data_IF_224435578859
#
_entry.id   IF_224435578859
#
_cell.length_a   1.000
_cell.length_b   1.000
_cell.length_c   1.000
_cell.angle_alpha   90.00
_cell.angle_beta   90.00
_cell.angle_gamma   90.00
#
_symmetry.space_group_name_H-M   'P 1'
#
loop_
_entity.id
_entity.type
_entity.pdbx_description
1 polymer ?
#
# COMPACT_ATOMS: atom_id res chain seq x y z
N UNK A 1 5.17 8.59 13.02
CA UNK A 1 5.91 7.92 12.20
C UNK A 1 4.78 6.62 11.33
N UNK A 2 4.35 7.21 10.79
CA UNK A 2 3.29 6.47 9.72
C UNK A 2 3.76 4.82 9.23
N UNK A 3 2.68 3.99 9.15
CA UNK A 3 2.86 2.30 9.23
C UNK A 3 3.28 2.42 7.52
N UNK A 4 4.69 1.70 7.44
CA UNK A 4 4.95 1.63 6.14
C UNK A 4 3.88 0.63 5.26
N UNK A 5 3.48 1.12 3.89
CA UNK A 5 2.75 0.84 3.36
C UNK A 5 3.38 -0.70 2.51
N UNK A 6 2.77 -2.00 3.23
CA UNK A 6 3.67 -3.46 2.51
C UNK A 6 3.16 -3.13 0.87
N UNK A 7 2.72 -2.09 0.10
CA UNK A 7 2.51 -1.81 -1.75
C UNK A 7 3.30 -0.98 -2.09
N UNK A 8 4.63 -0.31 -1.34
CA UNK A 8 5.39 0.41 -2.53
C UNK A 8 6.50 0.38 -1.95
N UNK A 9 7.43 0.40 -3.15
CA UNK A 9 8.99 0.32 -2.87
C UNK A 9 9.88 1.74 -3.21
N UNK A 10 10.63 1.80 -2.22
CA UNK A 10 11.46 3.10 -2.15
C UNK A 10 12.63 3.08 -3.21
N UNK A 11 12.73 4.25 -3.91
CA UNK A 11 13.56 4.59 -4.96
C UNK A 11 15.19 4.36 -4.62
N UNK A 12 15.78 3.94 -3.65
CA UNK A 12 17.09 4.21 -3.31
C UNK A 12 17.67 2.85 -3.32
N UNK A 13 16.92 1.70 -4.13
CA UNK A 13 17.79 0.70 -4.69
C UNK A 13 18.69 0.66 -5.47
N UNK A 14 20.18 1.41 -5.42
CA UNK A 14 21.29 1.75 -6.18
C UNK A 14 21.99 0.61 -5.93
N UNK A 15 21.85 -0.77 -6.81
CA UNK A 15 23.02 -0.92 -7.30
C UNK A 15 24.10 -1.25 -6.90
N UNK A 16 24.90 -1.34 -6.45
CA UNK A 16 26.94 -1.58 -6.69
C UNK A 16 27.40 -0.37 -6.17
N UNK A 17 27.62 -0.08 -4.59
CA UNK A 17 29.30 0.22 -4.19
C UNK A 17 29.50 -0.25 -3.07
N UNK A 18 30.60 -1.32 -2.60
CA UNK A 18 30.88 -1.73 -1.92
C UNK A 18 31.99 -0.67 -0.67
N UNK A 19 31.92 -1.27 0.79
CA UNK A 19 32.79 -0.43 1.65
C UNK A 19 31.80 0.17 2.19
N UNK A 20 31.23 -0.79 3.97
CA UNK A 20 32.03 -0.52 4.83
C UNK A 20 31.01 0.97 5.53
N UNK A 21 29.56 1.05 5.66
CA UNK A 21 28.68 1.68 7.03
C UNK A 21 27.48 1.07 6.91
N UNK A 22 27.79 -0.26 7.80
CA UNK A 22 26.65 -1.01 8.24
C UNK A 22 25.54 -0.13 9.40
N UNK A 23 25.19 0.38 8.33
CA UNK A 23 23.50 0.88 9.29
C UNK A 23 22.92 -0.15 9.78
N UNK A 24 22.76 -0.66 10.73
CA UNK A 24 22.00 -1.35 11.37
C UNK A 24 20.90 -1.38 11.65
N UNK A 25 20.06 -1.41 10.20
CA UNK A 25 18.92 -1.19 9.91
C UNK A 25 18.27 -2.92 10.28
N UNK A 26 18.59 -3.07 11.67
CA UNK A 26 18.55 -4.85 11.96
C UNK A 26 17.13 -5.03 11.67
N UNK A 27 16.87 -5.97 10.51
CA UNK A 27 16.51 -7.24 10.63
C UNK A 27 15.22 -6.98 11.42
N UNK A 28 14.23 -6.85 10.64
CA UNK A 28 12.92 -7.38 11.02
C UNK A 28 12.52 -7.80 9.81
N UNK A 29 12.79 -8.82 8.60
CA UNK A 29 12.22 -9.04 7.52
C UNK A 29 10.99 -9.54 8.25
N UNK A 30 9.96 -9.34 7.12
CA UNK A 30 9.05 -10.17 7.25
C UNK A 30 7.96 -10.17 8.57
N UNK A 31 6.87 -9.00 9.04
CA UNK A 31 5.85 -9.82 9.34
C UNK A 31 4.62 -8.73 9.07
N UNK A 32 4.31 -9.53 8.23
CA UNK A 32 2.67 -9.52 7.47
C UNK A 32 1.91 -10.61 8.15
N UNK A 33 0.99 -10.86 9.00
CA UNK A 33 -0.10 -11.58 9.11
C UNK A 33 -1.03 -10.85 9.16
N UNK A 34 -1.61 -9.87 8.77
CA UNK A 34 -2.42 -8.84 9.52
C UNK A 34 -1.77 -8.06 11.00
N UNK A 35 -2.17 -6.88 10.92
CA UNK A 35 -1.87 -5.43 11.79
C UNK A 35 -3.57 -6.28 13.06
N UNK A 36 -3.07 -6.64 13.55
CA UNK A 36 -4.16 -7.10 14.88
C UNK A 36 -4.79 -5.43 14.88
N UNK A 37 -4.14 -4.31 14.93
CA UNK A 37 -4.74 -3.02 15.45
C UNK A 37 -4.91 -2.43 14.60
N UNK A 38 -5.46 -3.17 12.87
CA UNK A 38 -5.75 -2.55 12.26
C UNK A 38 -7.26 -2.79 11.47
N UNK A 39 -8.12 -2.08 10.79
CA UNK A 39 -8.55 -2.21 9.95
C UNK A 39 -7.67 -1.85 8.39
N UNK A 40 -8.19 -3.15 7.41
CA UNK A 40 -7.57 -2.71 6.18
C UNK A 40 -8.55 -2.41 5.48
N UNK A 41 -8.58 -1.45 4.48
CA UNK A 41 -9.51 -0.88 3.62
C UNK A 41 -8.92 -0.83 2.65
N UNK A 42 -9.46 -2.18 1.68
CA UNK A 42 -8.96 -2.91 0.58
C UNK A 42 -9.96 -2.67 -1.05
N UNK A 43 -9.27 -1.87 -2.14
CA UNK A 43 -9.64 -1.74 -3.41
C UNK A 43 -9.12 -2.81 -4.03
N UNK A 44 -10.18 -3.67 -4.75
CA UNK A 44 -9.60 -4.93 -5.98
C UNK A 44 -9.51 -3.71 -7.24
N UNK A 45 -8.32 -4.38 -7.65
CA UNK A 45 -8.08 -3.79 -8.91
C UNK A 45 -7.71 -4.66 -9.68
N UNK A 46 -8.60 -3.92 -11.53
CA UNK A 46 -8.28 -5.38 -12.45
C UNK A 46 -6.85 -5.38 -12.89
N UNK A 47 -7.17 -6.68 -12.88
CA UNK A 47 -5.54 -7.04 -13.42
C UNK A 47 -4.85 -6.69 -14.40
N UNK A 48 -5.79 -6.06 -15.74
CA UNK A 48 -5.28 -5.69 -16.82
C UNK A 48 -4.64 -4.32 -16.56
N UNK A 49 -4.71 -3.98 -15.18
CA UNK A 49 -4.24 -2.27 -15.05
C UNK A 49 -2.70 -2.82 -14.93
N UNK A 50 -1.96 -4.19 -14.47
CA UNK A 50 -1.03 -4.57 -14.66
C UNK A 50 -0.12 -3.87 -15.83
N UNK A 51 -0.67 -4.22 -16.65
CA UNK A 51 0.23 -3.64 -18.25
C UNK A 51 -0.11 -2.19 -18.33
N UNK A 52 -0.86 -2.20 -18.24
CA UNK A 52 -2.05 -0.56 -19.49
C UNK A 52 -2.07 0.89 -18.38
N UNK A 53 -1.41 0.58 -17.01
CA UNK A 53 -1.82 1.91 -16.20
C UNK A 53 -0.40 2.04 -15.57
N UNK A 54 0.22 3.36 -14.91
CA UNK A 54 1.03 3.63 -14.11
C UNK A 54 0.69 3.29 -12.86
N UNK A 55 1.86 3.57 -11.99
CA UNK A 55 1.46 3.46 -10.72
C UNK A 55 0.24 5.14 -9.88
N UNK A 56 0.86 5.67 -11.13
CA UNK A 56 -0.12 6.98 -10.46
C UNK A 56 -1.56 6.93 -10.27
N UNK A 57 -2.03 6.19 -11.97
CA UNK A 57 -3.27 6.02 -12.16
C UNK A 57 -3.70 4.55 -11.20
N UNK A 58 -3.07 3.79 -11.04
CA UNK A 58 -3.42 2.87 -10.25
C UNK A 58 -3.97 3.03 -9.04
N UNK A 59 -2.81 4.27 -8.21
CA UNK A 59 -3.64 4.75 -6.94
C UNK A 59 -4.69 5.75 -6.71
N UNK A 60 -4.60 6.15 -8.07
CA UNK A 60 -5.56 7.44 -8.47
C UNK A 60 -7.18 6.80 -8.85
N UNK A 61 -7.08 5.23 -9.06
CA UNK A 61 -8.23 4.57 -9.30
C UNK A 61 -8.61 4.17 -7.72
N UNK A 62 -7.62 4.18 -7.17
CA UNK A 62 -8.02 3.08 -5.91
C UNK A 62 -8.27 4.25 -4.78
N UNK A 63 -7.79 5.47 -4.64
CA UNK A 63 -8.35 6.66 -4.33
C UNK A 63 -9.88 7.30 -4.67
N UNK A 64 -10.36 6.96 -6.12
CA UNK A 64 -11.58 7.16 -6.55
C UNK A 64 -12.72 6.17 -6.09
N UNK A 65 -12.46 4.53 -6.04
CA UNK A 65 -13.40 4.00 -5.47
C UNK A 65 -13.26 3.77 -3.78
N UNK A 66 -12.55 4.24 -3.12
CA UNK A 66 -12.55 4.93 -1.40
C UNK A 66 -13.79 5.77 -1.50
N UNK A 67 -13.52 6.67 -1.99
CA UNK A 67 -14.28 8.08 -2.27
C UNK A 67 -15.86 7.61 -2.71
N UNK A 68 -16.08 7.23 -3.38
CA UNK A 68 -17.47 6.55 -4.11
C UNK A 68 -17.71 5.34 -3.13
N UNK A 69 -16.94 4.84 -1.82
CA UNK A 69 -17.87 4.21 -0.96
C UNK A 69 -18.24 2.32 -1.62
N UNK A 70 -16.36 2.05 -2.85
CA UNK A 70 -16.45 1.14 -3.21
C UNK A 70 -15.47 0.37 -2.78
N UNK A 71 -15.10 0.37 -1.44
CA UNK A 71 -13.92 -0.08 -0.72
C UNK A 71 -14.41 -1.57 0.20
N UNK A 72 -13.58 -2.40 0.72
CA UNK A 72 -13.78 -3.55 1.23
C UNK A 72 -13.06 -3.45 2.54
N UNK A 73 -13.73 -3.33 3.73
CA UNK A 73 -13.00 -2.58 5.29
C UNK A 73 -13.18 -4.33 5.67
N UNK A 74 -12.14 -5.02 6.11
CA UNK A 74 -11.56 -6.31 6.97
C UNK A 74 -10.56 -5.84 7.64
N UNK A 75 -10.51 -7.15 8.19
CA UNK A 75 -9.43 -7.11 9.65
C UNK A 75 -8.05 -7.75 8.97
N UNK A 76 -8.21 -8.11 7.66
CA UNK A 76 -7.34 -8.74 6.99
C UNK A 76 -7.05 -8.17 5.57
N UNK A 77 -5.48 -8.12 5.03
CA UNK A 77 -5.37 -7.14 3.69
C UNK A 77 -5.48 -8.39 2.78
N UNK A 78 -6.39 -7.92 1.49
CA UNK A 78 -6.31 -9.04 0.38
C UNK A 78 -5.52 -9.48 0.04
N UNK A 79 -4.31 -8.62 -0.19
CA UNK A 79 -3.48 -8.91 -1.54
C UNK A 79 -2.60 -10.29 -1.08
N UNK A 80 -2.37 -10.63 0.24
CA UNK A 80 -1.86 -11.58 0.99
C UNK A 80 -2.38 -12.95 0.68
N UNK A 81 -4.15 -12.89 0.07
CA UNK A 81 -4.92 -13.77 -0.26
C UNK A 81 -5.14 -14.13 -2.11
N UNK A 82 -3.90 -13.24 -2.79
CA UNK A 82 -3.62 -13.38 -3.93
C UNK A 82 -4.90 -12.53 -4.77
N UNK A 83 -5.36 -11.47 -4.30
CA UNK A 83 -6.32 -10.58 -4.62
C UNK A 83 -5.86 -9.42 -5.20
N UNK A 84 -6.09 -9.29 -6.15
CA UNK A 84 -5.23 -7.70 -7.56
C UNK A 84 -5.86 -7.11 -6.41
N UNK A 85 -5.38 -6.24 -5.60
CA UNK A 85 -5.78 -5.21 -5.20
C UNK A 85 -4.75 -4.14 -3.99
N UNK A 86 -5.31 -3.02 -3.67
CA UNK A 86 -4.69 -2.04 -3.11
C UNK A 86 -5.61 -1.95 -1.60
N UNK A 87 -4.65 -2.66 -0.31
CA UNK A 87 -4.96 -2.36 1.22
C UNK A 87 -4.35 -1.65 1.84
N UNK A 88 -5.32 -0.65 2.37
CA UNK A 88 -4.64 0.42 3.24
C UNK A 88 -4.77 0.03 4.70
N UNK A 89 -3.94 0.19 5.34
CA UNK A 89 -4.15 0.02 6.67
C UNK A 89 -4.73 1.43 7.59
N UNK A 90 -5.35 1.27 8.51
CA UNK A 90 -6.39 2.61 9.15
C UNK A 90 -6.16 2.08 10.42
N UNK A 91 -5.52 2.57 11.42
CA UNK A 91 -5.52 1.92 12.88
C UNK A 91 -6.94 1.79 13.72
N UNK A 92 -7.10 0.71 14.45
CA UNK A 92 -8.82 0.51 15.03
C UNK A 92 -9.24 1.62 16.03
N UNK A 93 -8.23 2.63 16.21
CA UNK A 93 -9.06 3.88 17.12
C UNK A 93 -10.31 4.50 16.55
N UNK A 94 -10.29 4.53 15.24
CA UNK A 94 -11.33 5.31 14.27
C UNK A 94 -12.61 4.15 14.08
N UNK A 95 -13.83 4.61 14.99
CA UNK A 95 -15.23 4.10 15.56
C UNK A 95 -16.15 4.26 14.39
N UNK A 96 -15.59 4.72 13.50
CA UNK A 96 -16.93 5.18 12.40
C UNK A 96 -16.49 5.04 10.75
N UNK A 97 -17.00 4.59 10.49
CA UNK A 97 -16.38 4.15 8.90
C UNK A 97 -16.38 5.46 7.57
N UNK A 98 -17.28 6.68 8.26
CA UNK A 98 -16.60 7.93 7.60
C UNK A 98 -14.85 8.03 7.27
N UNK A 99 -14.68 8.35 9.29
CA UNK A 99 -13.60 8.58 9.15
C UNK A 99 -12.64 7.55 9.19
N UNK A 100 -12.58 6.18 8.81
CA UNK A 100 -12.10 5.22 8.33
C UNK A 100 -12.18 5.45 7.09
N UNK A 101 -12.46 5.37 5.81
CA UNK A 101 -12.72 6.08 4.97
C UNK A 101 -11.73 7.63 4.68
N UNK A 102 -12.41 8.31 5.18
CA UNK A 102 -11.61 9.45 5.02
C UNK A 102 -9.69 9.50 5.48
N UNK A 103 -9.67 8.45 6.64
CA UNK A 103 -8.40 8.47 6.77
C UNK A 103 -7.64 7.52 5.94
N UNK A 104 -8.08 6.43 5.45
CA UNK A 104 -7.54 5.93 4.25
C UNK A 104 -7.12 6.39 3.00
N UNK A 105 -8.46 7.57 2.86
CA UNK A 105 -7.85 8.96 1.47
C UNK A 105 -7.07 9.61 1.61
N UNK A 106 -6.88 10.17 2.97
CA UNK A 106 -5.94 10.60 3.59
C UNK A 106 -4.21 9.76 3.67
N UNK A 107 -4.35 8.93 3.76
CA UNK A 107 -2.89 8.35 3.66
C UNK A 107 -2.75 7.56 2.22
N UNK A 108 -3.85 7.33 1.72
CA UNK A 108 -3.56 7.17 0.07
C UNK A 108 -3.01 8.25 -0.51
N UNK A 109 -3.39 9.55 -0.51
CA UNK A 109 -3.26 10.61 -1.11
C UNK A 109 -1.72 10.95 -0.95
N UNK A 110 -0.85 10.77 0.46
CA UNK A 110 0.78 10.67 0.69
C UNK A 110 1.13 10.16 0.10
N UNK A 111 0.96 8.68 -0.25
CA UNK A 111 1.54 7.85 -1.54
C UNK A 111 1.42 8.52 -2.70
N UNK A 112 0.74 9.06 -3.06
CA UNK A 112 0.28 9.18 -4.27
C UNK A 112 1.35 10.46 -4.77
N UNK A 113 1.25 11.33 -3.63
CA UNK A 113 2.32 12.23 -3.74
C UNK A 113 3.79 11.84 -3.70
N UNK A 114 4.05 11.01 -3.06
CA UNK A 114 5.38 10.43 -2.90
C UNK A 114 5.77 9.29 -4.53
N UNK A 115 4.80 8.99 -5.23
CA UNK A 115 4.46 8.17 -6.65
C UNK A 115 5.07 9.39 -7.27
N UNK A 116 4.25 10.32 -7.39
CA UNK A 116 4.47 11.43 -8.29
C UNK A 116 5.61 12.29 -8.35
N UNK A 117 6.29 11.94 -7.01
CA UNK A 117 7.58 12.71 -6.88
C UNK A 117 8.64 11.65 -7.32
N UNK A 118 8.62 10.45 -7.17
CA UNK A 118 9.42 9.81 -7.25
C UNK A 118 9.98 8.97 -6.23
N UNK A 119 9.32 9.15 -5.60
CA UNK A 119 10.02 9.14 -4.16
C UNK A 119 9.62 6.93 -3.83
N UNK A 120 8.95 6.83 -4.44
CA UNK A 120 8.17 5.68 -4.15
C UNK A 120 7.30 5.33 -5.76
N UNK A 121 7.48 3.77 -5.70
CA UNK A 121 6.49 3.01 -6.96
C UNK A 121 5.84 2.03 -6.28
N UNK A 122 4.92 1.34 -6.55
CA UNK A 122 4.27 0.24 -6.28
C UNK A 122 5.10 -0.68 -6.16
N UNK A 123 5.15 -2.04 -5.81
CA UNK A 123 5.14 -2.93 -5.67
C UNK A 123 4.15 -3.56 -6.26
N UNK A 124 4.15 -4.13 -7.61
CA UNK A 124 3.63 -4.58 -8.33
C UNK A 124 3.20 -6.05 -8.40
N UNK A 125 4.29 -6.89 -7.63
CA UNK A 125 3.84 -8.26 -7.06
C UNK A 125 3.25 -8.43 -6.00
N UNK A 126 3.27 -7.50 -5.27
CA UNK A 126 1.77 -7.09 -4.16
C UNK A 126 0.42 -7.30 -4.85
N UNK A 127 0.65 -6.06 -5.52
CA UNK A 127 -0.74 -5.26 -5.77
C UNK A 127 -1.61 -6.45 -6.81
N UNK A 128 -1.08 -7.23 -7.84
CA UNK A 128 -0.98 -8.17 -8.19
C UNK A 128 -1.05 -9.67 -8.41
N UNK A 129 -0.97 -9.66 -7.04
CA UNK A 129 -0.35 -10.77 -6.73
C UNK A 129 0.69 -11.47 -7.12
N UNK A 130 1.97 -12.16 -5.98
CA UNK A 130 2.91 -13.13 -7.02
C UNK A 130 1.78 -14.30 -7.76
N UNK A 131 2.45 -14.26 -9.12
CA UNK A 131 2.16 -15.48 -10.14
C UNK A 131 2.88 -16.87 -9.42
#
# INVERSE_FOLDING_TARGET
MGQDSVFVLHSNYVEGVDDEVWVNIGSQFSEDPDNEDADWITVIIPEEMEHTHSDEDILRYALHRIRTRRAIIGEVALHNRGVSCISIPVPLSTSNMADILTRAEADGNKWLEHICNGMVSLDRDVVFGRR
#
